data_IF_612416180194
#
_entry.id   IF_612416180194
#
_cell.length_a   1.000
_cell.length_b   1.000
_cell.length_c   1.000
_cell.angle_alpha   90.00
_cell.angle_beta   90.00
_cell.angle_gamma   90.00
#
_symmetry.space_group_name_H-M   'P 1'
#
loop_
_entity.id
_entity.type
_entity.pdbx_description
1 polymer ?
#
# COMPACT_ATOMS: atom_id res chain seq x y z
N UNK A 1 3.57 -18.45 4.16
CA UNK A 1 3.58 -17.04 4.25
C UNK A 1 2.63 -15.94 4.14
N UNK A 2 2.88 -14.96 4.47
CA UNK A 2 1.59 -14.17 4.26
C UNK A 2 1.91 -13.39 2.88
N UNK A 3 0.28 -13.20 1.55
CA UNK A 3 1.23 -12.41 1.07
C UNK A 3 -0.21 -11.10 0.53
N UNK A 4 0.62 -10.59 0.35
CA UNK A 4 -0.08 -8.89 0.01
C UNK A 4 0.36 -8.35 -1.12
N UNK A 5 -0.74 -8.01 -2.29
CA UNK A 5 -0.59 -7.32 -3.27
C UNK A 5 -0.69 -6.28 -3.06
N UNK A 6 0.69 -5.03 -3.57
CA UNK A 6 0.51 -3.82 -3.49
C UNK A 6 -0.12 -3.30 -4.82
N UNK A 7 -0.57 -2.60 -4.80
CA UNK A 7 -1.82 -1.57 -6.24
C UNK A 7 -1.08 -0.02 -5.62
N UNK A 8 -1.32 0.25 -7.02
CA UNK A 8 -0.95 1.89 -6.70
C UNK A 8 -0.24 2.34 -8.31
N UNK A 9 -0.30 3.21 -8.43
CA UNK A 9 0.19 4.69 -9.64
C UNK A 9 1.44 4.22 -9.79
N UNK A 10 2.40 4.52 -10.88
CA UNK A 10 3.63 4.61 -10.98
C UNK A 10 3.98 5.80 -9.84
N UNK A 11 5.00 5.34 -8.66
CA UNK A 11 5.73 6.58 -8.01
C UNK A 11 4.52 6.98 -6.70
N UNK A 12 3.64 5.56 -6.37
CA UNK A 12 2.65 5.68 -5.30
C UNK A 12 3.03 5.77 -3.81
N UNK A 13 4.62 4.86 -3.60
CA UNK A 13 5.17 5.26 -2.54
C UNK A 13 5.47 3.17 -2.33
N UNK A 14 5.06 2.50 -3.28
CA UNK A 14 4.36 0.91 -3.33
C UNK A 14 6.17 0.43 -2.42
N UNK A 15 7.46 0.56 -3.38
CA UNK A 15 8.24 -0.44 -3.08
C UNK A 15 8.61 0.29 -1.48
N UNK A 16 8.89 1.14 -1.24
CA UNK A 16 9.38 2.14 -0.05
C UNK A 16 8.52 1.73 1.11
N UNK A 17 6.65 1.37 1.05
CA UNK A 17 6.25 0.82 2.07
C UNK A 17 6.61 -0.98 2.50
N UNK A 18 6.91 -1.17 1.29
CA UNK A 18 7.64 -2.69 1.65
C UNK A 18 8.76 -2.92 2.13
N UNK A 19 9.83 -1.77 2.12
CA UNK A 19 10.64 -1.90 2.54
C UNK A 19 10.39 -1.57 3.94
N UNK A 20 9.88 -0.83 4.29
CA UNK A 20 9.98 -0.44 5.46
C UNK A 20 8.76 -1.66 6.71
N UNK A 21 7.95 -2.20 5.98
CA UNK A 21 7.47 -3.63 6.65
C UNK A 21 7.99 -5.05 6.57
N UNK A 22 9.51 -4.46 6.19
CA UNK A 22 10.48 -5.66 5.83
C UNK A 22 11.15 -5.49 7.00
N UNK A 23 11.68 -4.07 7.57
CA UNK A 23 12.75 -3.86 8.67
C UNK A 23 14.03 -3.74 7.43
N UNK A 24 13.70 -2.97 6.33
CA UNK A 24 14.94 -3.22 5.29
C UNK A 24 15.08 -2.34 4.13
N UNK A 25 16.17 -1.58 3.75
CA UNK A 25 16.24 -0.42 2.39
C UNK A 25 16.81 -1.41 1.11
N UNK A 26 17.11 -2.61 1.26
CA UNK A 26 17.50 -3.68 -0.05
C UNK A 26 16.25 -4.10 -0.97
N UNK A 27 16.58 -4.37 -2.19
CA UNK A 27 15.37 -5.00 -2.83
C UNK A 27 15.43 -6.31 -2.69
N UNK A 28 14.16 -6.75 -3.16
CA UNK A 28 13.31 -7.85 -2.87
C UNK A 28 14.36 -9.00 -3.81
N UNK A 29 14.38 -10.12 -3.49
CA UNK A 29 14.06 -11.69 -4.46
C UNK A 29 13.13 -11.88 -5.26
N UNK A 30 13.35 -11.49 -6.38
CA UNK A 30 12.57 -11.80 -7.46
C UNK A 30 12.49 -13.41 -7.94
N UNK A 31 11.23 -13.84 -7.57
CA UNK A 31 10.67 -15.52 -8.03
C UNK A 31 9.36 -15.02 -9.04
N UNK A 32 9.85 -15.95 -10.13
CA UNK A 32 8.73 -16.13 -11.19
C UNK A 32 7.79 -17.40 -10.53
N UNK A 33 6.54 -17.09 -11.45
CA UNK A 33 5.49 -18.28 -11.24
C UNK A 33 5.63 -19.36 -11.45
N UNK A 34 6.95 -20.12 -11.37
CA UNK A 34 7.85 -21.79 -11.14
C UNK A 34 8.63 -21.65 -9.99
N UNK A 35 8.55 -20.74 -9.38
CA UNK A 35 9.77 -20.14 -8.04
C UNK A 35 11.11 -20.40 -8.35
N UNK A 36 11.45 -20.05 -9.47
CA UNK A 36 12.83 -19.52 -10.21
C UNK A 36 13.25 -18.38 -9.85
N UNK A 37 14.34 -18.03 -9.12
CA UNK A 37 14.62 -16.64 -8.67
C UNK A 37 14.97 -16.03 -10.00
N UNK A 38 14.37 -14.72 -10.55
CA UNK A 38 15.09 -13.95 -11.71
C UNK A 38 15.79 -13.11 -11.30
N UNK A 39 17.24 -12.86 -12.49
CA UNK A 39 18.01 -11.97 -12.40
C UNK A 39 17.45 -10.55 -12.59
N UNK A 40 17.37 -9.91 -10.82
CA UNK A 40 17.07 -8.11 -10.65
C UNK A 40 17.94 -7.37 -11.45
N UNK A 41 19.16 -7.77 -12.09
CA UNK A 41 20.03 -6.92 -13.23
C UNK A 41 19.42 -6.91 -14.44
N UNK A 42 18.54 -8.03 -15.29
CA UNK A 42 17.67 -7.84 -16.25
C UNK A 42 16.50 -6.86 -16.10
N UNK A 43 16.31 -7.22 -14.44
CA UNK A 43 14.86 -6.30 -14.09
C UNK A 43 15.42 -4.45 -13.36
N UNK A 44 16.42 -5.20 -13.23
CA UNK A 44 16.88 -2.95 -13.33
C UNK A 44 16.75 -2.35 -14.00
N UNK A 45 17.13 -2.73 -15.86
CA UNK A 45 16.69 -1.97 -16.64
C UNK A 45 15.22 -1.73 -16.90
N UNK A 46 14.06 -2.40 -16.01
CA UNK A 46 12.60 -2.33 -16.12
C UNK A 46 11.92 -1.61 -14.81
N UNK A 47 12.98 -1.61 -13.20
CA UNK A 47 12.41 -0.74 -12.75
C UNK A 47 12.56 0.86 -12.98
N UNK A 48 13.61 0.99 -13.80
CA UNK A 48 13.05 2.06 -15.62
C UNK A 48 11.87 1.40 -16.16
N UNK A 49 10.21 1.78 -15.94
CA UNK A 49 9.32 1.37 -16.70
C UNK A 49 9.44 0.35 -17.79
N UNK A 50 8.85 -1.16 -16.99
CA UNK A 50 8.21 -1.67 -18.01
C UNK A 50 8.32 -3.20 -18.18
N UNK A 51 8.76 -3.82 -17.39
CA UNK A 51 8.85 -5.33 -17.35
C UNK A 51 8.48 -5.95 -15.97
N UNK A 52 7.21 -5.66 -15.44
CA UNK A 52 7.38 -6.58 -13.77
C UNK A 52 6.20 -7.20 -13.92
N UNK A 53 6.37 -8.64 -13.60
CA UNK A 53 5.00 -9.43 -14.14
C UNK A 53 4.08 -9.40 -12.65
N UNK A 54 2.94 -9.27 -12.83
CA UNK A 54 2.25 -9.72 -11.06
C UNK A 54 2.22 -10.85 -10.68
N UNK A 55 2.28 -11.23 -11.45
CA UNK A 55 2.70 -12.88 -11.20
C UNK A 55 4.03 -13.40 -10.18
N UNK A 56 5.04 -12.25 -10.13
CA UNK A 56 6.37 -12.75 -9.63
C UNK A 56 6.25 -12.64 -8.33
N UNK A 57 7.06 -12.93 -7.27
CA UNK A 57 6.97 -12.80 -6.12
C UNK A 57 7.92 -12.20 -5.53
N UNK A 58 7.72 -10.63 -4.84
CA UNK A 58 8.71 -10.35 -4.57
C UNK A 58 9.50 -10.74 -3.27
N UNK A 59 10.44 -11.28 -2.89
CA UNK A 59 10.64 -11.58 -1.46
C UNK A 59 12.25 -11.13 -0.24
N UNK A 60 11.67 -10.48 0.75
CA UNK A 60 13.18 -9.98 1.19
C UNK A 60 13.55 -10.51 1.93
N UNK A 61 14.99 -10.66 2.09
CA UNK A 61 15.46 -11.54 3.04
C UNK A 61 15.35 -11.26 4.12
N UNK A 62 15.47 -10.09 4.57
CA UNK A 62 15.04 -9.38 5.89
C UNK A 62 13.76 -9.93 6.68
N UNK A 63 12.71 -10.36 5.66
CA UNK A 63 11.63 -11.32 6.14
C UNK A 63 10.99 -11.81 5.37
N UNK A 64 11.09 -13.40 4.94
CA UNK A 64 10.74 -14.07 4.14
C UNK A 64 9.53 -15.02 4.23
N UNK A 65 9.15 -14.20 5.34
CA UNK A 65 7.59 -14.51 6.01
C UNK A 65 6.52 -13.89 5.02
N UNK A 66 6.84 -12.52 4.38
CA UNK A 66 6.29 -12.43 3.26
C UNK A 66 6.63 -12.51 1.86
N UNK A 67 5.68 -12.58 1.06
CA UNK A 67 5.24 -12.41 -0.08
C UNK A 67 4.68 -11.16 -0.72
N UNK A 68 5.40 -10.86 -1.70
CA UNK A 68 4.08 -9.43 -2.10
C UNK A 68 4.48 -9.85 -3.77
N UNK A 69 3.12 -9.33 -3.95
CA UNK A 69 2.74 -8.92 -5.53
C UNK A 69 3.08 -7.31 -5.81
N UNK A 70 3.30 -7.08 -7.11
CA UNK A 70 3.25 -5.65 -7.50
C UNK A 70 2.49 -4.92 -8.87
N UNK A 71 1.72 -4.50 -8.30
CA UNK A 71 0.71 -4.07 -10.03
C UNK A 71 1.69 -2.90 -9.93
N UNK A 72 2.02 -3.15 -11.41
CA UNK A 72 2.00 -2.79 -12.66
C UNK A 72 1.29 -1.14 -12.56
N UNK A 73 1.91 0.05 -12.53
CA UNK A 73 1.30 1.35 -12.21
C UNK A 73 0.29 1.31 -13.43
N UNK A 74 -1.02 1.08 -13.05
CA UNK A 74 -2.18 1.20 -14.05
C UNK A 74 -2.38 2.40 -13.90
N UNK A 75 -1.84 3.39 -15.25
CA UNK A 75 -2.25 4.81 -15.59
C UNK A 75 -3.62 4.33 -16.99
N UNK A 76 -4.46 5.21 -16.72
CA UNK A 76 -5.26 5.21 -17.59
C UNK A 76 -5.76 4.95 -19.12
N UNK A 77 -4.47 4.36 -19.42
CA UNK A 77 -4.34 4.33 -20.94
C UNK A 77 -4.43 2.79 -21.24
N UNK A 78 -4.47 2.09 -21.01
CA UNK A 78 -4.44 0.21 -21.87
C UNK A 78 -5.28 -0.65 -21.15
N UNK A 79 -5.85 -0.99 -21.46
CA UNK A 79 -7.17 -1.68 -20.93
C UNK A 79 -6.67 -3.26 -20.74
N UNK A 80 -5.68 -3.58 -21.64
CA UNK A 80 -4.83 -4.68 -21.34
C UNK A 80 -4.22 -5.10 -19.70
N UNK A 81 -3.67 -3.95 -19.47
CA UNK A 81 -3.11 -3.75 -18.05
C UNK A 81 -4.05 -4.12 -16.65
N UNK A 82 -5.20 -3.40 -16.96
CA UNK A 82 -6.42 -3.47 -15.84
C UNK A 82 -6.61 -5.30 -16.49
N UNK A 83 -7.20 -5.34 -17.37
CA UNK A 83 -7.84 -6.89 -17.68
C UNK A 83 -6.59 -7.76 -17.29
N UNK A 84 -5.52 -7.78 -17.31
CA UNK A 84 -4.51 -8.70 -16.89
C UNK A 84 -4.17 -8.84 -15.25
N UNK A 85 -4.31 -7.61 -14.79
CA UNK A 85 -4.65 -7.31 -13.39
C UNK A 85 -5.55 -8.02 -12.64
N UNK A 86 -7.24 -7.21 -13.24
CA UNK A 86 -8.08 -7.95 -12.93
C UNK A 86 -8.72 -9.46 -12.64
N UNK A 87 -7.81 -10.16 -13.70
CA UNK A 87 -7.91 -11.75 -13.31
C UNK A 87 -6.93 -12.28 -12.69
N UNK A 88 -5.75 -11.42 -12.39
CA UNK A 88 -4.84 -12.32 -11.34
C UNK A 88 -5.60 -11.92 -9.70
N UNK A 89 -6.51 -10.49 -9.50
CA UNK A 89 -6.93 -10.22 -8.52
C UNK A 89 -8.23 -11.21 -8.67
N UNK A 90 -8.69 -11.61 -9.22
CA UNK A 90 -10.11 -12.67 -9.34
C UNK A 90 -9.42 -13.90 -8.70
N UNK A 91 -8.49 -14.27 -9.81
CA UNK A 91 -7.97 -15.66 -9.59
C UNK A 91 -7.20 -15.96 -8.03
N UNK A 92 -5.96 -14.79 -7.44
CA UNK A 92 -5.39 -15.16 -6.48
C UNK A 92 -6.29 -14.68 -5.29
N UNK A 93 -7.54 -14.39 -5.29
CA UNK A 93 -8.86 -13.93 -4.41
C UNK A 93 -9.03 -15.52 -3.94
N UNK A 94 -9.82 -16.34 -4.73
CA UNK A 94 -10.57 -17.11 -5.10
C UNK A 94 -9.92 -18.59 -5.03
N UNK A 95 -8.96 -18.65 -5.17
CA UNK A 95 -7.79 -19.88 -4.69
C UNK A 95 -7.90 -20.66 -3.97
N UNK A 96 -8.23 -21.92 -3.43
CA UNK A 96 -8.35 -22.60 -2.87
C UNK A 96 -6.48 -22.59 -1.92
N UNK A 97 -5.67 -22.94 -2.83
CA UNK A 97 -4.44 -23.04 -2.32
C UNK A 97 -3.62 -21.77 -1.60
N UNK A 98 -3.89 -21.63 0.00
CA UNK A 98 -3.39 -20.63 0.60
C UNK A 98 -1.43 -20.01 0.32
N UNK A 99 -0.87 -20.70 -0.32
CA UNK A 99 0.20 -20.76 -0.80
C UNK A 99 -0.06 -20.53 -2.23
N UNK A 100 -0.60 -19.93 -2.93
CA UNK A 100 -1.17 -18.88 -3.89
C UNK A 100 -2.09 -17.97 -3.83
N UNK A 101 -2.87 -18.12 -2.75
CA UNK A 101 -3.59 -17.01 -2.38
C UNK A 101 -3.03 -15.82 -1.76
N UNK A 102 -3.71 -14.71 -2.78
CA UNK A 102 -3.35 -13.10 -1.82
C UNK A 102 -4.37 -13.19 -0.31
N UNK A 103 -3.64 -12.17 0.88
CA UNK A 103 -4.50 -12.24 1.41
C UNK A 103 -4.98 -10.91 2.06
N UNK A 104 -4.00 -9.91 0.94
CA UNK A 104 -4.56 -8.25 1.36
C UNK A 104 -4.19 -7.94 0.35
N UNK A 105 -4.69 -6.96 -0.06
CA UNK A 105 -4.82 -5.74 -1.31
C UNK A 105 -4.33 -4.47 -0.32
N UNK A 106 -2.66 -3.93 -0.32
CA UNK A 106 -2.62 -2.65 0.25
C UNK A 106 -2.70 -1.59 -1.28
N UNK A 107 -4.15 -0.67 -1.50
CA UNK A 107 -3.93 0.10 -2.61
C UNK A 107 -3.56 1.82 -2.48
N UNK A 108 -2.21 1.80 -2.47
CA UNK A 108 -1.63 3.25 -2.68
C UNK A 108 -2.33 4.14 -3.45
N UNK A 109 -2.78 5.47 -2.66
CA UNK A 109 -3.16 6.79 -3.11
C UNK A 109 -2.09 7.82 -3.01
N UNK A 110 -1.40 8.37 -3.71
CA UNK A 110 -0.60 9.29 -3.21
C UNK A 110 -0.97 10.55 -2.75
N UNK A 111 -0.98 11.84 -1.88
CA UNK A 111 -1.51 12.75 -1.72
C UNK A 111 -0.76 13.90 -2.60
N UNK A 112 0.44 13.59 -3.50
CA UNK A 112 1.07 15.05 -3.91
C UNK A 112 0.17 15.27 -5.08
N UNK A 113 -0.45 14.38 -5.41
CA UNK A 113 -1.63 15.00 -6.90
C UNK A 113 -2.62 14.90 -6.42
N UNK A 114 -2.78 16.09 -5.20
CA UNK A 114 -4.50 16.77 -4.80
C UNK A 114 -5.27 16.47 -5.79
N UNK A 115 -5.11 17.32 -7.04
CA UNK A 115 -6.17 17.30 -8.23
C UNK A 115 -6.26 16.21 -8.62
N UNK A 116 -5.63 14.93 -8.52
CA UNK A 116 -6.01 13.80 -9.19
C UNK A 116 -5.88 12.47 -8.25
N UNK A 117 -6.47 12.79 -7.05
CA UNK A 117 -6.56 11.85 -6.08
C UNK A 117 -6.83 10.26 -6.50
N UNK A 118 -7.86 10.59 -7.03
CA UNK A 118 -9.29 9.27 -7.39
C UNK A 118 -9.29 9.52 -8.85
N UNK A 119 -8.31 8.97 -9.52
CA UNK A 119 -8.75 8.75 -11.54
C UNK A 119 -9.81 7.93 -11.85
N UNK A 120 -9.90 7.55 -13.14
CA UNK A 120 -10.24 7.10 -13.52
C UNK A 120 -10.16 5.53 -13.59
N UNK A 121 -8.80 5.04 -13.44
CA UNK A 121 -8.16 3.30 -13.28
C UNK A 121 -8.62 3.30 -11.63
N UNK A 122 -8.52 3.94 -10.56
CA UNK A 122 -8.90 3.45 -9.32
C UNK A 122 -10.09 3.50 -9.24
N UNK A 123 -10.71 4.25 -9.91
CA UNK A 123 -12.77 4.12 -10.20
C UNK A 123 -13.08 2.76 -10.92
N UNK A 124 -12.74 2.21 -11.55
CA UNK A 124 -12.48 1.45 -12.47
C UNK A 124 -12.35 0.19 -11.35
N UNK A 125 -11.29 -0.22 -11.12
CA UNK A 125 -10.64 -0.87 -9.79
C UNK A 125 -11.83 -1.41 -9.02
N UNK A 126 -12.44 -0.59 -8.12
CA UNK A 126 -13.37 0.04 -7.37
C UNK A 126 -14.74 -0.81 -7.70
N UNK A 127 -15.01 0.13 -8.78
CA UNK A 127 -16.69 -0.52 -9.24
C UNK A 127 -16.72 -1.69 -10.63
N UNK A 128 -15.42 -2.08 -10.79
CA UNK A 128 -15.57 -3.89 -11.18
C UNK A 128 -14.57 -4.53 -11.36
N UNK A 129 -13.63 -4.81 -9.55
CA UNK A 129 -13.06 -5.46 -9.87
C UNK A 129 -13.79 -5.95 -8.02
N UNK A 130 -14.12 -7.47 -8.35
CA UNK A 130 -14.40 -8.03 -7.03
C UNK A 130 -13.33 -9.08 -6.24
N UNK A 131 -12.98 -8.42 -5.31
CA UNK A 131 -11.66 -9.27 -4.38
C UNK A 131 -12.42 -10.24 -3.75
N UNK A 132 -13.66 -10.51 -3.83
CA UNK A 132 -13.82 -11.92 -2.68
C UNK A 132 -13.82 -11.33 -0.98
N UNK A 133 -13.39 -12.30 -0.37
CA UNK A 133 -12.76 -12.11 0.81
C UNK A 133 -11.62 -11.27 0.97
N UNK A 134 -10.69 -10.90 -0.16
CA UNK A 134 -9.79 -10.40 0.21
C UNK A 134 -9.95 -8.64 0.30
N UNK A 135 -9.44 -8.45 1.70
CA UNK A 135 -9.73 -6.81 2.39
C UNK A 135 -8.80 -6.09 1.19
N UNK A 136 -9.35 -4.70 0.95
CA UNK A 136 -8.85 -3.65 0.64
C UNK A 136 -8.61 -2.62 1.07
N UNK A 137 -7.05 -2.23 1.35
CA UNK A 137 -6.88 -1.16 2.29
C UNK A 137 -6.31 0.00 1.44
N UNK A 138 -7.16 1.20 1.60
CA UNK A 138 -6.12 2.37 0.65
C UNK A 138 -5.16 3.03 1.82
N UNK A 139 -4.18 3.05 1.06
CA UNK A 139 -3.13 3.40 1.79
C UNK A 139 -2.68 4.99 1.02
N UNK A 140 -3.13 6.06 2.05
CA UNK A 140 -2.77 7.41 1.38
C UNK A 140 -1.23 7.85 1.84
N UNK A 141 -0.55 8.04 0.76
CA UNK A 141 0.74 7.84 0.79
C UNK A 141 1.24 9.26 0.53
N UNK A 142 2.61 9.77 0.55
CA UNK A 142 3.28 11.09 0.46
C UNK A 142 2.67 11.41 1.39
N UNK A 143 1.86 11.61 2.52
CA UNK A 143 1.44 12.65 3.10
C UNK A 143 2.42 14.15 3.55
N UNK A 144 3.75 13.41 3.92
CA UNK A 144 4.78 14.63 4.13
C UNK A 144 4.71 15.77 3.19
N UNK A 145 4.83 15.49 1.95
CA UNK A 145 4.58 16.44 0.92
C UNK A 145 3.70 17.39 1.14
N UNK A 146 2.36 17.08 2.36
CA UNK A 146 1.50 18.09 2.56
C UNK A 146 2.27 19.31 3.76
N UNK A 147 3.25 18.65 4.42
CA UNK A 147 3.94 19.61 5.16
C UNK A 147 4.85 20.36 4.20
N UNK A 148 5.58 20.50 3.33
CA UNK A 148 5.82 21.55 2.76
C UNK A 148 4.91 22.27 1.63
N UNK A 149 4.05 21.65 1.12
CA UNK A 149 3.10 22.51 0.92
C UNK A 149 2.07 23.13 1.76
N UNK A 150 2.15 22.95 2.99
CA UNK A 150 1.13 24.18 3.91
C UNK A 150 2.18 24.85 4.55
N UNK A 151 3.62 24.69 4.72
CA UNK A 151 4.75 25.33 4.84
C UNK A 151 4.51 26.67 4.27
N UNK A 152 4.71 26.31 2.79
CA UNK A 152 4.97 27.35 1.55
C UNK A 152 3.48 28.33 1.50
N UNK A 153 2.17 27.92 1.93
CA UNK A 153 1.17 28.17 1.97
C UNK A 153 0.96 29.43 3.35
N UNK A 154 1.49 29.25 3.69
CA UNK A 154 1.36 29.97 5.20
C UNK A 154 2.17 30.92 5.16
N UNK A 155 3.74 30.99 4.59
CA UNK A 155 4.39 31.82 4.08
C UNK A 155 4.02 33.05 3.57
N UNK A 156 3.03 32.53 2.27
CA UNK A 156 2.42 33.22 1.30
C UNK A 156 1.05 33.93 1.49
N UNK A 157 0.50 32.98 2.14
CA UNK A 157 -0.25 34.30 3.58
C UNK A 157 -0.08 35.03 3.84
N UNK A 158 1.32 35.29 4.29
CA UNK A 158 2.40 36.69 5.47
C UNK A 158 2.57 36.18 6.80
N UNK A 159 2.61 34.69 6.87
CA UNK A 159 3.27 34.45 8.39
C UNK A 159 4.77 34.39 8.10
N UNK A 160 5.76 34.86 9.12
CA UNK A 160 6.80 34.90 9.63
C UNK A 160 7.45 33.21 9.53
N UNK A 161 8.53 32.76 9.25
CA UNK A 161 9.23 31.59 9.04
C UNK A 161 8.63 30.36 10.55
N UNK A 162 8.56 31.01 12.08
CA UNK A 162 8.38 30.56 13.36
C UNK A 162 6.93 30.72 13.32
N UNK A 163 6.13 31.30 12.82
CA UNK A 163 4.90 31.66 13.29
C UNK A 163 4.35 30.39 12.06
N UNK A 164 4.73 30.43 11.25
CA UNK A 164 4.62 29.28 10.09
C UNK A 164 4.93 27.93 10.70
N UNK A 165 6.19 27.66 11.24
CA UNK A 165 6.68 26.59 11.70
C UNK A 165 5.80 25.98 12.65
N UNK A 166 5.37 26.77 13.74
CA UNK A 166 4.39 26.61 14.84
C UNK A 166 2.80 25.69 14.40
N UNK A 167 2.20 26.88 13.06
CA UNK A 167 0.84 26.53 12.64
C UNK A 167 0.96 25.07 11.67
N UNK A 168 2.04 24.61 11.08
CA UNK A 168 2.65 23.56 10.00
C UNK A 168 1.62 22.25 10.35
N UNK A 169 2.03 21.98 11.54
CA UNK A 169 1.48 20.80 12.26
C UNK A 169 -0.28 20.70 11.94
N UNK A 170 -0.90 21.83 12.44
CA UNK A 170 -2.20 21.99 12.70
C UNK A 170 -3.08 22.07 11.34
N UNK A 171 -2.67 22.36 10.40
CA UNK A 171 -2.56 23.08 8.92
C UNK A 171 -2.84 22.11 8.85
N UNK A 172 -1.69 21.21 8.53
CA UNK A 172 -1.44 19.37 7.87
C UNK A 172 -2.70 18.68 8.37
N UNK A 173 -2.81 18.65 9.39
CA UNK A 173 -3.38 17.58 10.36
C UNK A 173 -4.92 17.53 8.97
N UNK A 174 -5.44 18.92 9.59
CA UNK A 174 -6.51 19.73 8.72
C UNK A 174 -6.61 19.09 6.98
N UNK A 175 -5.51 19.37 6.09
CA UNK A 175 -5.75 18.91 4.90
C UNK A 175 -5.90 17.31 5.44
N UNK A 176 -4.78 16.86 5.25
CA UNK A 176 -4.87 15.38 5.71
C UNK A 176 -6.29 14.67 5.89
N UNK A 177 -6.81 15.23 6.55
CA UNK A 177 -8.35 14.89 6.93
C UNK A 177 -9.37 15.36 5.84
N UNK A 178 -9.35 16.87 5.53
CA UNK A 178 -9.90 16.89 3.99
C UNK A 178 -9.49 15.94 2.61
N UNK A 179 -8.43 15.52 3.03
CA UNK A 179 -7.90 14.71 1.51
C UNK A 179 -8.57 13.35 2.15
N UNK A 180 -8.34 12.79 2.99
CA UNK A 180 -9.20 11.36 3.42
C UNK A 180 -10.88 11.53 3.27
N UNK A 181 -11.60 12.96 3.70
CA UNK A 181 -13.07 12.82 3.34
C UNK A 181 -13.49 12.77 2.26
N UNK A 182 -12.34 13.33 1.46
CA UNK A 182 -12.40 13.50 -0.14
C UNK A 182 -12.18 11.79 -0.50
N UNK A 183 -11.31 11.28 -0.23
CA UNK A 183 -11.03 9.95 -0.94
C UNK A 183 -12.34 8.92 -0.16
N UNK A 184 -12.82 8.87 0.70
CA UNK A 184 -14.08 7.86 1.67
C UNK A 184 -15.32 8.57 0.42
N UNK A 185 -15.23 9.96 0.44
CA UNK A 185 -16.87 10.07 -0.08
C UNK A 185 -16.45 10.19 -2.11
N UNK A 186 -15.85 9.68 -2.17
CA UNK A 186 -15.53 9.03 -3.64
C UNK A 186 -15.44 7.25 -3.85
N UNK A 187 -14.84 6.90 -3.42
CA UNK A 187 -14.81 5.28 -2.81
C UNK A 187 -15.49 4.62 -2.10
N UNK A 188 -15.83 5.27 -1.09
CA UNK A 188 -17.28 4.62 -0.18
C UNK A 188 -18.55 4.10 -1.54
N UNK A 189 -18.80 4.80 -2.31
CA UNK A 189 -19.88 4.86 -3.49
C UNK A 189 -19.30 3.77 -4.58
N UNK A 190 -18.32 3.40 -4.46
CA UNK A 190 -17.88 2.52 -5.63
C UNK A 190 -18.86 1.19 -5.23
N UNK A 191 -19.24 0.13 -6.34
CA UNK A 191 -19.40 -1.44 -6.25
C UNK A 191 -18.94 -1.91 -5.11
N UNK A 192 -17.34 -2.36 -5.55
CA UNK A 192 -16.93 -2.65 -4.49
C UNK A 192 -15.51 -2.22 -3.44
N UNK A 193 -17.03 -1.18 -2.14
CA UNK A 193 -15.57 -0.04 -1.37
C UNK A 193 -14.51 -0.70 -0.77
N UNK A 194 -13.57 0.13 -0.70
CA UNK A 194 -12.20 -0.28 0.46
C UNK A 194 -12.81 -0.94 1.88
N UNK A 195 -12.40 -1.61 2.52
CA UNK A 195 -12.37 -2.32 3.70
C UNK A 195 -11.70 -1.15 5.09
N UNK A 196 -10.62 -0.51 4.56
CA UNK A 196 -10.02 0.41 5.76
C UNK A 196 -9.30 1.79 4.59
N UNK A 197 -9.29 2.84 5.62
CA UNK A 197 -8.48 3.54 4.67
C UNK A 197 -7.48 4.39 5.92
N UNK A 198 -6.10 4.15 5.47
CA UNK A 198 -4.83 4.24 6.54
C UNK A 198 -4.11 5.72 6.20
N UNK A 199 -3.77 6.99 6.41
CA UNK A 199 -2.87 7.78 6.01
C UNK A 199 -1.56 7.07 6.15
N UNK A 200 -0.39 7.14 5.71
CA UNK A 200 0.81 6.55 6.01
C UNK A 200 2.09 7.68 6.02
N UNK A 201 2.33 8.54 7.21
CA UNK A 201 3.13 9.51 7.32
C UNK A 201 5.12 8.91 7.95
N UNK A 202 5.62 9.73 6.96
CA UNK A 202 7.21 9.35 7.33
C UNK A 202 7.89 7.80 7.10
N UNK A 203 7.10 7.80 5.97
CA UNK A 203 7.69 6.15 5.38
C UNK A 203 9.03 6.12 4.56
N UNK A 204 9.65 7.44 4.47
CA UNK A 204 10.94 7.51 3.92
C UNK A 204 12.12 7.75 5.08
N UNK A 205 11.63 7.53 6.83
CA UNK A 205 12.53 7.36 7.78
C UNK A 205 12.66 6.21 7.72
N UNK A 206 14.13 5.73 8.31
CA UNK A 206 13.93 4.25 8.83
C UNK A 206 13.45 3.83 9.80
N UNK A 207 13.21 4.84 10.85
CA UNK A 207 12.11 4.49 11.83
C UNK A 207 10.78 4.67 11.76
N UNK A 208 10.04 4.54 10.41
CA UNK A 208 8.90 4.45 10.26
C UNK A 208 8.29 3.42 10.62
N UNK A 209 7.17 3.76 12.09
CA UNK A 209 6.44 2.53 12.19
C UNK A 209 5.44 2.28 11.50
N UNK A 210 5.62 0.84 11.12
CA UNK A 210 4.89 -0.16 10.42
C UNK A 210 3.17 -0.69 10.88
N UNK A 211 3.44 -0.50 12.23
CA UNK A 211 2.65 -1.18 13.62
C UNK A 211 1.01 -1.19 12.63
N UNK A 212 1.10 0.10 13.08
CA UNK A 212 -0.71 0.86 12.61
C UNK A 212 -0.86 0.21 10.97
N UNK A 213 -0.03 0.27 9.88
CA UNK A 213 -0.36 -1.00 8.46
C UNK A 213 -0.99 -2.35 8.97
N UNK A 214 -0.06 -2.93 9.67
CA UNK A 214 -0.34 -4.45 10.19
C UNK A 214 -1.57 -4.57 11.14
N UNK A 215 -1.84 -3.62 12.05
CA UNK A 215 -2.81 -3.64 12.58
C UNK A 215 -4.27 -3.37 11.90
N UNK A 216 -4.09 -2.45 11.24
CA UNK A 216 -5.24 -2.06 10.30
C UNK A 216 -5.49 -3.66 9.01
N UNK A 217 -4.07 -3.97 9.02
CA UNK A 217 -4.43 -5.40 8.14
C UNK A 217 -4.73 -6.64 8.77
N UNK A 218 -4.57 -6.59 9.87
CA UNK A 218 -5.10 -7.89 10.82
C UNK A 218 -6.66 -7.32 11.40
N UNK A 219 -6.87 -6.01 11.60
CA UNK A 219 -8.22 -6.10 11.95
C UNK A 219 -9.17 -6.44 10.75
N UNK A 220 -8.90 -5.74 9.15
CA UNK A 220 -9.99 -6.28 7.85
C UNK A 220 -9.84 -7.61 7.53
N UNK A 221 -8.90 -8.29 8.38
CA UNK A 221 -8.87 -9.80 7.92
C UNK A 221 -10.15 -10.80 8.62
N UNK A 222 -11.19 -11.31 7.75
CA UNK A 222 -11.91 -11.86 8.36
C UNK A 222 -11.85 -13.22 9.13
N UNK A 223 -10.69 -13.72 8.38
CA UNK A 223 -10.34 -15.29 8.92
C UNK A 223 -9.23 -15.33 9.99
N UNK A 224 -9.50 -15.43 11.55
CA UNK A 224 -9.01 -15.91 12.35
C UNK A 224 -7.33 -16.72 12.01
N UNK A 225 -7.38 -17.31 11.21
CA UNK A 225 -5.80 -18.19 11.06
C UNK A 225 -5.22 -16.98 9.98
N UNK A 226 -5.81 -15.95 9.09
CA UNK A 226 -5.18 -15.15 8.25
C UNK A 226 -4.24 -14.10 9.40
N UNK A 227 -5.02 -13.69 10.13
CA UNK A 227 -4.73 -12.79 11.19
C UNK A 227 -3.64 -13.40 12.06
N UNK A 228 -3.19 -14.27 12.88
CA UNK A 228 -2.37 -15.14 13.32
C UNK A 228 -1.42 -16.09 12.26
N UNK A 229 -1.44 -15.46 11.01
CA UNK A 229 -0.71 -16.19 10.01
C UNK A 229 0.27 -14.67 9.72
N UNK A 230 -0.61 -12.92 9.71
CA UNK A 230 0.24 -11.98 9.74
C UNK A 230 1.08 -11.90 10.90
N UNK A 231 0.53 -12.18 12.04
CA UNK A 231 1.15 -11.97 13.62
C UNK A 231 2.71 -12.59 13.29
N UNK A 232 2.52 -13.76 12.93
CA UNK A 232 3.46 -14.70 13.05
C UNK A 232 4.75 -14.25 11.80
N UNK A 233 4.33 -13.70 10.92
CA UNK A 233 5.29 -12.88 9.98
C UNK A 233 5.94 -11.91 10.51
N UNK A 234 5.35 -11.06 11.82
CA UNK A 234 6.30 -10.32 12.67
C UNK A 234 7.18 -10.28 13.67
N UNK A 235 7.60 -11.97 13.68
CA UNK A 235 9.04 -11.76 14.46
C UNK A 235 9.76 -11.20 15.18
N UNK A 236 10.30 -9.63 14.41
CA UNK A 236 10.64 -8.73 15.22
C UNK A 236 10.05 -7.18 15.74
N UNK A 237 8.69 -7.82 15.35
CA UNK A 237 7.06 -6.35 16.25
C UNK A 237 6.64 -6.91 17.18
N UNK A 238 7.79 -7.09 18.25
CA UNK A 238 6.62 -7.88 19.57
C UNK A 238 6.38 -7.57 20.25
N UNK A 239 5.46 -5.53 20.13
CA UNK A 239 4.24 -5.42 20.47
C UNK A 239 2.87 -5.88 20.06
N UNK A 240 2.85 -6.17 18.61
CA UNK A 240 1.61 -6.28 18.08
C UNK A 240 1.57 -7.96 18.39
N UNK A 241 2.82 -8.65 18.54
CA UNK A 241 2.51 -10.21 19.32
C UNK A 241 2.21 -10.05 20.03
N UNK A 242 2.01 -9.59 21.57
CA UNK A 242 1.45 -8.79 22.57
C UNK A 242 0.17 -8.77 22.41
N UNK A 243 -0.18 -7.32 22.16
CA UNK A 243 -1.33 -7.18 22.30
C UNK A 243 -2.43 -7.67 21.49
N UNK A 244 -2.47 -8.72 20.50
CA UNK A 244 -3.43 -9.86 19.91
C UNK A 244 -3.04 -11.04 20.67
N UNK A 245 -1.95 -11.14 21.31
CA UNK A 245 -1.99 -12.51 22.36
C UNK A 245 -2.73 -11.87 23.26
N UNK A 246 -2.73 -10.85 24.02
CA UNK A 246 -3.91 -10.02 25.77
C UNK A 246 -5.20 -10.00 25.22
N UNK A 247 -6.01 -9.68 23.91
CA UNK A 247 -7.11 -9.33 23.71
C UNK A 247 -8.04 -11.07 23.41
N UNK A 248 -7.26 -11.94 23.64
CA UNK A 248 -7.99 -13.24 23.61
C UNK A 248 -7.65 -14.12 25.07
#
# INVERSE_FOLDING_TARGET
RFRILVMGRANAGKTTILQRVCNTTDQPEIFNGTGEKVDATLVQGSQRRGEHNIEDELVFKSNRRFVFHDSRGFEAGSEGEFDMMKEFVMDRAKTIQLDKRIHAIWFCIPLNESHRMVTAAEKKFFDECDTGHVPVIVLLTKTDTLTLDVFMELIDDGLNEDDAMERTPEVEKRKLNECLVKVKGWLNKSRFPPHDYLPLTGMQEESADCTTLLTCTANTLNEEGLQQLLISTQQSNLGLCMEFAITK
#
